data_IF_483404384033
#
_entry.id   IF_483404384033
#
_cell.length_a   1.000
_cell.length_b   1.000
_cell.length_c   1.000
_cell.angle_alpha   90.00
_cell.angle_beta   90.00
_cell.angle_gamma   90.00
#
_symmetry.space_group_name_H-M   'P 1'
#
loop_
_entity.id
_entity.type
_entity.pdbx_description
1 polymer ?
#
# COMPACT_ATOMS: atom_id res chain seq x y z
N UNK A 1 6.36 -9.12 6.34
CA UNK A 1 4.83 -9.50 5.74
C UNK A 1 5.28 -8.92 5.00
N UNK A 2 5.53 -9.37 3.74
CA UNK A 2 5.79 -8.99 2.19
C UNK A 2 4.38 -8.14 1.92
N UNK A 3 4.01 -6.73 1.60
CA UNK A 3 2.96 -5.87 0.99
C UNK A 3 3.03 -6.06 -0.53
N UNK A 4 2.06 -7.10 -0.55
CA UNK A 4 1.64 -7.46 -2.05
C UNK A 4 0.49 -6.19 -2.23
N UNK A 5 0.99 -5.43 -3.00
CA UNK A 5 0.17 -4.74 -4.07
C UNK A 5 -0.57 -5.86 -5.10
N UNK A 6 -1.74 -5.64 -4.84
CA UNK A 6 -2.56 -6.22 -5.63
C UNK A 6 -2.38 -5.82 -7.13
N UNK A 7 -1.34 -5.85 -8.04
CA UNK A 7 -1.43 -6.16 -9.33
C UNK A 7 -2.58 -6.78 -10.40
N UNK A 8 -3.55 -6.26 -10.25
CA UNK A 8 -4.48 -6.25 -11.19
C UNK A 8 -4.09 -5.93 -12.60
N UNK A 9 -3.16 -6.35 -13.11
CA UNK A 9 -2.96 -6.03 -14.40
C UNK A 9 -3.65 -6.39 -15.42
N UNK A 10 -5.02 -5.66 -15.57
CA UNK A 10 -5.76 -5.64 -16.89
C UNK A 10 -4.93 -5.49 -18.03
N UNK A 11 -4.91 -6.64 -18.64
CA UNK A 11 -4.85 -6.69 -19.86
C UNK A 11 -5.53 -6.29 -20.84
N UNK A 12 -5.79 -5.22 -20.74
CA UNK A 12 -6.16 -4.51 -22.28
C UNK A 12 -5.20 -4.57 -23.56
N UNK A 13 -5.62 -5.68 -23.88
CA UNK A 13 -5.13 -5.62 -25.47
C UNK A 13 -5.96 -4.14 -26.21
N UNK A 14 -5.19 -3.14 -26.29
CA UNK A 14 -4.89 -2.91 -27.62
C UNK A 14 -4.34 -2.77 -28.61
N UNK A 15 -4.88 -3.20 -29.68
CA UNK A 15 -4.18 -3.10 -30.83
C UNK A 15 -4.19 -1.79 -31.63
N UNK A 16 -3.05 -0.95 -31.17
CA UNK A 16 -2.98 0.30 -31.73
C UNK A 16 -2.53 0.26 -33.15
N UNK A 17 -3.38 0.16 -33.89
CA UNK A 17 -2.61 0.73 -35.36
C UNK A 17 -1.32 1.13 -35.78
N UNK A 18 -0.57 0.40 -36.29
CA UNK A 18 0.81 0.60 -36.38
C UNK A 18 1.12 2.11 -37.35
N UNK A 19 1.65 3.37 -36.62
CA UNK A 19 2.36 4.01 -36.82
C UNK A 19 3.67 3.89 -36.49
N UNK A 20 4.35 3.48 -36.61
CA UNK A 20 6.16 3.79 -36.20
C UNK A 20 6.15 5.84 -35.60
N UNK A 21 5.79 6.10 -34.51
CA UNK A 21 5.40 7.83 -34.62
C UNK A 21 7.24 7.72 -34.53
N UNK A 22 7.58 8.51 -35.15
CA UNK A 22 9.13 8.90 -35.39
C UNK A 22 8.65 10.28 -33.75
N UNK A 23 10.21 10.26 -33.21
CA UNK A 23 9.93 11.30 -31.94
C UNK A 23 9.94 12.61 -32.65
N UNK A 24 10.52 13.22 -33.72
CA UNK A 24 10.40 14.24 -34.40
C UNK A 24 9.29 14.27 -35.12
N UNK A 25 8.79 13.57 -35.45
CA UNK A 25 7.30 14.11 -36.17
C UNK A 25 6.25 13.90 -35.30
N UNK A 26 6.33 13.46 -34.09
CA UNK A 26 5.53 13.77 -33.17
C UNK A 26 5.64 15.48 -32.31
N UNK A 27 6.82 15.79 -32.22
CA UNK A 27 7.25 17.07 -31.96
C UNK A 27 6.50 18.33 -33.09
N UNK A 28 7.00 17.98 -34.12
CA UNK A 28 6.53 18.48 -35.49
C UNK A 28 4.85 18.73 -35.20
N UNK A 29 4.94 17.71 -34.96
CA UNK A 29 2.91 17.97 -34.87
C UNK A 29 1.90 18.23 -33.79
N UNK A 30 2.75 18.07 -32.68
CA UNK A 30 1.94 19.17 -31.24
C UNK A 30 2.76 20.63 -32.04
N UNK A 31 3.91 21.08 -32.36
CA UNK A 31 4.14 22.48 -32.84
C UNK A 31 2.78 22.82 -33.34
N UNK A 32 2.70 22.01 -34.63
CA UNK A 32 1.10 22.33 -35.55
C UNK A 32 -0.25 22.95 -35.06
N UNK A 33 -0.15 21.73 -34.10
CA UNK A 33 -1.53 21.42 -33.43
C UNK A 33 -1.93 22.71 -32.26
N UNK A 34 -0.70 23.08 -31.36
CA UNK A 34 -0.82 24.02 -30.94
C UNK A 34 -0.76 25.45 -31.28
N UNK A 35 -0.23 25.87 -32.28
CA UNK A 35 -0.44 26.84 -33.47
C UNK A 35 -2.06 26.48 -34.03
N UNK A 36 -2.62 25.61 -34.46
CA UNK A 36 -4.21 25.60 -34.68
C UNK A 36 -5.01 25.98 -33.51
N UNK A 37 -4.92 25.76 -32.34
CA UNK A 37 -4.91 25.79 -31.08
C UNK A 37 -5.42 27.31 -30.84
N UNK A 38 -4.44 28.32 -31.07
CA UNK A 38 -3.80 29.45 -30.61
C UNK A 38 -4.46 30.67 -31.68
N UNK A 39 -5.10 30.14 -32.78
CA UNK A 39 -5.75 30.60 -34.10
C UNK A 39 -7.03 31.03 -33.30
N UNK A 40 -7.57 31.97 -33.75
CA UNK A 40 -8.90 32.91 -32.82
C UNK A 40 -10.20 31.82 -33.96
N UNK A 41 -9.80 31.93 -35.33
CA UNK A 41 -11.16 31.40 -35.92
C UNK A 41 -10.97 30.05 -35.71
N UNK A 42 -10.07 29.21 -35.46
CA UNK A 42 -9.75 27.66 -35.13
C UNK A 42 -10.02 27.40 -33.93
N UNK A 43 -9.88 28.07 -33.01
CA UNK A 43 -9.62 27.47 -31.31
C UNK A 43 -11.26 27.86 -31.01
N UNK A 44 -11.92 27.96 -31.68
CA UNK A 44 -13.92 28.01 -31.59
C UNK A 44 -14.82 26.70 -32.24
N UNK A 45 -13.16 25.55 -33.02
CA UNK A 45 -14.15 24.34 -33.29
C UNK A 45 -13.10 23.05 -32.05
N UNK A 46 -14.30 22.33 -31.95
CA UNK A 46 -14.08 21.02 -31.27
C UNK A 46 -13.24 20.45 -31.89
N UNK A 47 -13.20 19.85 -33.56
CA UNK A 47 -11.71 19.42 -33.87
C UNK A 47 -10.25 19.67 -33.78
N UNK A 48 -10.41 20.56 -33.70
CA UNK A 48 -8.82 21.65 -33.20
C UNK A 48 -8.42 21.19 -31.66
N UNK A 49 -9.22 21.26 -30.82
CA UNK A 49 -9.09 20.79 -29.41
C UNK A 49 -8.84 19.09 -29.63
N UNK A 50 -9.58 18.49 -30.21
CA UNK A 50 -9.72 17.21 -30.39
C UNK A 50 -8.64 16.32 -30.84
N UNK A 51 -7.82 17.36 -31.87
CA UNK A 51 -6.95 17.23 -32.46
C UNK A 51 -5.70 16.77 -32.24
N UNK A 52 -5.65 18.66 -30.59
CA UNK A 52 -4.43 18.59 -29.99
C UNK A 52 -4.27 17.64 -28.79
N UNK A 53 -5.35 17.18 -28.52
CA UNK A 53 -5.36 15.89 -27.23
C UNK A 53 -4.72 14.71 -27.75
N UNK A 54 -5.27 14.49 -29.17
CA UNK A 54 -4.73 13.09 -29.47
C UNK A 54 -3.53 13.41 -30.03
N UNK A 55 -3.06 14.61 -30.43
CA UNK A 55 -1.34 14.96 -30.62
C UNK A 55 -0.40 14.76 -29.43
N UNK A 56 -0.89 15.38 -27.98
CA UNK A 56 -0.20 15.07 -26.84
C UNK A 56 -0.16 13.70 -26.48
N UNK A 57 -1.48 13.11 -26.71
CA UNK A 57 -1.06 11.53 -26.36
C UNK A 57 -0.22 10.71 -27.39
N UNK A 58 -0.28 11.11 -28.62
CA UNK A 58 0.88 10.84 -29.64
C UNK A 58 2.16 11.07 -29.53
N UNK A 59 2.37 11.93 -28.90
CA UNK A 59 3.34 12.68 -28.52
C UNK A 59 4.33 11.58 -26.81
N UNK A 60 3.12 11.77 -25.68
CA UNK A 60 3.60 10.74 -25.06
C UNK A 60 3.58 9.16 -25.10
N UNK A 61 3.43 8.79 -26.43
CA UNK A 61 3.57 7.41 -26.45
C UNK A 61 4.93 7.07 -27.48
N UNK A 62 5.17 8.17 -28.50
CA UNK A 62 6.24 8.12 -29.29
C UNK A 62 7.81 7.97 -28.67
N UNK A 63 8.69 8.05 -27.80
CA UNK A 63 9.37 7.82 -27.09
C UNK A 63 9.62 6.31 -26.81
N UNK A 64 8.13 5.65 -25.78
CA UNK A 64 8.26 4.29 -25.75
C UNK A 64 8.11 3.40 -26.99
N UNK A 65 7.59 3.94 -28.33
CA UNK A 65 7.78 3.06 -29.47
C UNK A 65 6.46 2.01 -29.14
N UNK A 66 6.97 0.75 -30.19
CA UNK A 66 5.93 -0.44 -29.93
C UNK A 66 6.06 -1.48 -29.11
N UNK A 67 6.11 -0.85 -27.90
CA UNK A 67 6.51 -1.62 -26.52
C UNK A 67 5.21 -1.88 -26.01
N UNK A 68 5.10 -2.75 -24.88
CA UNK A 68 3.88 -3.07 -23.87
C UNK A 68 4.21 -3.73 -22.95
N UNK A 69 3.90 -3.49 -22.11
CA UNK A 69 4.03 -4.59 -20.70
C UNK A 69 3.44 -5.60 -20.62
N UNK A 70 4.24 -6.69 -20.39
CA UNK A 70 3.76 -8.33 -20.27
C UNK A 70 4.63 -8.69 -21.80
N UNK A 71 5.24 -7.91 -22.25
CA UNK A 71 5.91 -8.48 -24.11
C UNK A 71 7.38 -9.42 -23.32
N UNK A 72 7.80 -10.08 -23.85
CA UNK A 72 8.61 -10.90 -23.65
C UNK A 72 9.95 -10.09 -24.51
N UNK A 73 11.29 -10.50 -23.97
CA UNK A 73 12.59 -9.69 -25.01
C UNK A 73 11.87 -9.91 -26.43
N UNK A 74 12.19 -11.38 -26.83
CA UNK A 74 12.28 -11.52 -28.40
C UNK A 74 10.74 -10.94 -29.27
N UNK A 75 9.45 -10.78 -28.37
CA UNK A 75 8.07 -10.21 -29.00
C UNK A 75 9.02 -8.53 -29.09
N UNK A 76 9.47 -7.89 -28.05
CA UNK A 76 10.04 -6.79 -28.45
C UNK A 76 11.27 -6.36 -29.49
N UNK A 77 11.87 -7.65 -29.10
CA UNK A 77 13.07 -7.44 -30.49
C UNK A 77 12.71 -6.89 -32.02
N UNK A 78 11.68 -8.01 -32.45
CA UNK A 78 11.13 -7.90 -33.56
C UNK A 78 9.81 -7.00 -33.02
N UNK A 79 9.46 -5.87 -32.88
CA UNK A 79 8.68 -5.18 -32.66
C UNK A 79 9.21 -3.71 -32.32
N UNK A 80 10.42 -3.64 -32.29
CA UNK A 80 11.35 -2.29 -32.13
C UNK A 80 12.37 -2.18 -33.33
N UNK A 81 12.19 -3.29 -34.54
CA UNK A 81 12.65 -2.91 -35.51
C UNK A 81 13.85 -2.93 -35.45
N UNK A 82 14.82 -3.60 -34.97
CA UNK A 82 15.95 -3.95 -34.47
C UNK A 82 16.54 -2.78 -33.88
N UNK A 83 16.25 -1.87 -33.29
CA UNK A 83 16.60 -1.27 -31.79
C UNK A 83 17.33 -1.55 -30.89
N UNK A 84 18.66 -1.34 -30.58
CA UNK A 84 19.46 -2.02 -29.67
C UNK A 84 19.79 -1.37 -28.40
N UNK A 85 19.58 -1.64 -27.00
CA UNK A 85 20.28 -0.79 -25.76
C UNK A 85 21.41 -0.74 -26.19
N UNK A 86 21.94 0.38 -25.72
CA UNK A 86 22.88 1.10 -25.38
C UNK A 86 23.98 0.41 -24.06
N UNK A 87 23.11 -0.49 -22.97
CA UNK A 87 24.00 -1.16 -21.85
C UNK A 87 22.43 -1.86 -21.86
N UNK A 88 22.60 -3.28 -20.79
CA UNK A 88 22.13 -3.74 -20.18
C UNK A 88 22.83 -4.09 -18.97
N UNK A 89 21.86 -3.88 -17.74
CA UNK A 89 22.08 -4.05 -16.24
C UNK A 89 21.33 -4.54 -15.47
N UNK A 90 21.75 -5.21 -14.32
CA UNK A 90 21.05 -5.73 -13.46
C UNK A 90 20.96 -5.45 -11.70
N UNK A 91 19.01 -4.77 -12.10
CA UNK A 91 18.89 -3.66 -10.91
C UNK A 91 17.68 -4.16 -9.81
N UNK A 92 17.89 -3.85 -8.62
CA UNK A 92 17.00 -4.06 -7.40
C UNK A 92 16.58 -3.23 -7.02
N UNK A 93 14.93 -3.79 -7.50
CA UNK A 93 14.11 -2.17 -7.12
C UNK A 93 12.56 -3.20 -6.09
N UNK A 94 12.52 -2.25 -4.96
CA UNK A 94 11.60 -3.29 -4.22
C UNK A 94 12.05 -4.48 -3.47
N UNK A 95 13.31 -4.81 -3.72
CA UNK A 95 13.49 -6.71 -3.61
C UNK A 95 13.45 -7.13 -4.16
N UNK A 96 12.72 -6.85 -5.37
CA UNK A 96 12.92 -7.46 -7.28
C UNK A 96 14.11 -7.63 -7.94
N UNK A 97 14.95 -8.20 -8.39
CA UNK A 97 15.49 -8.31 -9.74
C UNK A 97 15.18 -7.85 -11.13
N UNK A 98 15.53 -7.14 -11.33
CA UNK A 98 15.07 -6.44 -12.49
C UNK A 98 16.31 -6.99 -13.83
N UNK A 99 16.22 -6.83 -15.26
CA UNK A 99 16.86 -6.50 -16.36
C UNK A 99 17.23 -5.33 -16.67
N UNK A 100 17.82 -4.41 -17.05
CA UNK A 100 17.74 -2.60 -16.89
C UNK A 100 17.89 -2.95 -18.27
N UNK A 101 17.47 -2.42 -19.50
CA UNK A 101 17.54 -2.58 -20.85
C UNK A 101 17.78 -1.11 -21.03
N UNK A 102 18.74 -0.42 -21.56
CA UNK A 102 18.87 1.29 -21.53
C UNK A 102 18.69 1.75 -23.23
N UNK A 103 17.94 2.48 -23.52
CA UNK A 103 17.79 3.22 -24.72
C UNK A 103 18.14 4.54 -24.89
N UNK A 104 18.23 5.32 -25.33
CA UNK A 104 18.46 6.59 -26.01
C UNK A 104 17.02 7.44 -25.21
N UNK A 105 16.12 6.97 -25.23
CA UNK A 105 13.97 7.81 -25.14
C UNK A 105 13.86 7.03 -23.93
N UNK A 106 13.99 5.64 -23.75
CA UNK A 106 13.93 5.11 -22.64
C UNK A 106 14.67 3.96 -22.06
N UNK A 107 14.12 3.81 -21.11
CA UNK A 107 14.91 2.65 -20.09
C UNK A 107 13.28 1.29 -20.00
N UNK A 108 14.00 -0.22 -20.23
CA UNK A 108 12.78 -0.82 -20.21
C UNK A 108 13.67 -1.59 -18.83
N UNK A 109 12.50 -2.36 -18.28
CA UNK A 109 12.44 -3.40 -17.44
C UNK A 109 12.37 -4.99 -16.83
N UNK A 110 12.75 -5.44 -17.09
CA UNK A 110 12.34 -7.29 -17.24
C UNK A 110 12.58 -7.91 -16.02
N UNK A 111 11.30 -8.20 -15.78
CA UNK A 111 11.18 -9.25 -14.16
C UNK A 111 11.89 -10.22 -14.15
N UNK A 112 12.32 -11.41 -13.31
CA UNK A 112 12.71 -12.28 -13.32
C UNK A 112 12.38 -13.61 -14.40
N UNK A 113 10.75 -13.33 -14.77
CA UNK A 113 10.45 -14.05 -16.02
C UNK A 113 10.63 -13.65 -17.39
N UNK A 114 11.58 -12.86 -17.32
CA UNK A 114 11.75 -11.88 -19.07
C UNK A 114 10.99 -11.28 -19.64
N UNK A 115 9.89 -10.91 -18.69
CA UNK A 115 8.60 -10.06 -19.11
C UNK A 115 9.18 -8.44 -18.97
N UNK A 116 8.49 -7.79 -19.44
CA UNK A 116 8.33 -5.92 -19.53
C UNK A 116 7.78 -5.71 -18.53
N UNK A 117 8.21 -4.89 -17.42
CA UNK A 117 7.21 -4.82 -16.24
C UNK A 117 7.28 -3.34 -15.80
N UNK A 118 8.47 -2.64 -16.48
CA UNK A 118 7.90 -1.31 -16.53
C UNK A 118 8.82 -0.67 -17.80
N UNK A 119 8.00 0.66 -17.95
CA UNK A 119 8.85 1.49 -19.33
C UNK A 119 9.42 2.93 -18.85
N UNK A 120 10.15 3.19 -18.59
CA UNK A 120 10.65 4.36 -18.19
C UNK A 120 11.18 5.96 -19.46
N UNK A 121 9.88 6.03 -19.63
CA UNK A 121 10.44 7.67 -20.69
C UNK A 121 11.66 8.45 -19.99
N UNK A 122 12.69 8.83 -20.25
CA UNK A 122 13.87 9.41 -20.03
C UNK A 122 14.05 10.68 -20.70
N UNK A 123 13.47 10.74 -22.19
CA UNK A 123 13.68 11.91 -23.03
C UNK A 123 12.03 12.17 -23.29
N UNK A 124 11.17 12.59 -22.72
CA UNK A 124 9.66 12.75 -23.43
C UNK A 124 9.53 13.89 -24.45
N UNK A 125 8.65 13.95 -25.26
CA UNK A 125 8.68 14.59 -26.95
C UNK A 125 7.69 16.15 -26.18
N UNK A 126 7.23 15.86 -25.09
CA UNK A 126 6.53 16.98 -24.54
C UNK A 126 6.13 16.86 -22.85
N UNK A 127 6.76 17.57 -22.17
CA UNK A 127 6.51 17.03 -20.60
C UNK A 127 4.41 17.53 -20.14
N UNK A 128 4.64 16.84 -19.44
CA UNK A 128 3.18 16.67 -18.92
C UNK A 128 2.41 16.26 -19.98
N UNK A 129 2.53 15.96 -21.38
CA UNK A 129 1.59 15.54 -22.48
C UNK A 129 0.30 14.76 -22.15
N UNK A 130 0.25 14.18 -20.68
CA UNK A 130 -0.89 13.56 -20.74
C UNK A 130 -2.09 14.48 -20.36
N UNK A 131 -1.31 15.72 -19.03
CA UNK A 131 -2.34 16.29 -18.53
C UNK A 131 -2.72 17.41 -19.39
N UNK A 132 -1.96 17.74 -20.38
CA UNK A 132 -2.32 18.60 -21.43
C UNK A 132 -2.91 18.39 -22.74
N UNK A 133 -3.37 16.81 -22.62
CA UNK A 133 -4.20 15.97 -23.84
C UNK A 133 -5.71 16.25 -22.35
N UNK A 134 -5.20 15.69 -21.66
CA UNK A 134 -6.81 15.94 -20.35
C UNK A 134 -7.25 17.46 -21.03
N UNK A 135 -6.69 18.72 -20.54
CA UNK A 135 -7.03 19.90 -20.81
C UNK A 135 -7.65 20.18 -22.31
N UNK A 136 -7.10 19.44 -23.09
CA UNK A 136 -7.38 19.60 -24.43
C UNK A 136 -8.80 19.12 -24.78
N UNK A 137 -9.05 17.89 -24.19
CA UNK A 137 -10.71 17.33 -24.36
C UNK A 137 -11.35 17.56 -23.51
N UNK A 138 -10.63 18.55 -21.98
CA UNK A 138 -12.21 19.18 -21.36
C UNK A 138 -12.54 20.57 -22.63
N UNK A 139 -11.32 21.04 -22.77
CA UNK A 139 -11.78 22.16 -24.14
C UNK A 139 -12.66 22.00 -25.12
N UNK A 140 -12.41 20.70 -25.95
CA UNK A 140 -13.13 20.12 -27.10
C UNK A 140 -14.83 19.85 -26.19
N UNK A 141 -15.03 19.25 -24.82
CA UNK A 141 -16.58 18.95 -24.44
C UNK A 141 -16.91 20.32 -24.41
N UNK A 142 -16.39 21.40 -23.49
CA UNK A 142 -17.03 22.93 -23.39
C UNK A 142 -17.27 23.33 -24.44
N UNK A 143 -17.14 23.11 -25.70
CA UNK A 143 -17.24 23.61 -27.22
C UNK A 143 -18.27 22.91 -28.03
N UNK A 144 -18.39 21.37 -27.57
CA UNK A 144 -19.26 20.54 -28.09
C UNK A 144 -20.94 21.02 -27.27
N UNK A 145 -21.21 21.96 -27.72
CA UNK A 145 -22.93 22.15 -26.89
C UNK A 145 -23.95 21.15 -27.57
N UNK A 146 -23.81 20.44 -28.96
CA UNK A 146 -24.71 19.54 -29.42
C UNK A 146 -24.18 17.86 -28.39
N UNK A 147 -23.04 17.94 -27.49
CA UNK A 147 -22.62 16.88 -27.50
C UNK A 147 -22.47 15.42 -28.61
N UNK A 148 -22.38 15.65 -29.62
CA UNK A 148 -22.32 14.86 -30.89
C UNK A 148 -20.54 13.99 -30.67
N UNK A 149 -19.72 14.41 -29.83
CA UNK A 149 -18.59 14.62 -29.56
C UNK A 149 -17.77 13.33 -28.41
N UNK A 150 -19.01 13.48 -27.58
CA UNK A 150 -18.77 12.77 -25.97
C UNK A 150 -18.51 11.31 -26.30
N UNK A 151 -18.85 10.77 -27.05
CA UNK A 151 -17.86 9.45 -27.29
C UNK A 151 -16.53 9.46 -27.67
N UNK A 152 -16.41 9.96 -28.36
CA UNK A 152 -14.68 10.20 -28.91
C UNK A 152 -14.25 10.79 -27.57
N UNK A 153 -14.47 12.05 -27.02
CA UNK A 153 -14.09 12.79 -26.24
C UNK A 153 -13.64 11.68 -24.74
N UNK A 154 -14.69 10.72 -23.98
CA UNK A 154 -14.94 10.11 -23.07
C UNK A 154 -14.19 8.78 -23.50
N UNK A 155 -14.05 8.46 -24.78
CA UNK A 155 -12.28 7.45 -25.33
C UNK A 155 -11.08 7.84 -25.17
N UNK A 156 -10.91 9.02 -25.14
CA UNK A 156 -9.84 10.01 -24.88
C UNK A 156 -9.75 9.99 -23.60
N UNK A 157 -10.23 10.77 -22.81
CA UNK A 157 -10.38 11.14 -21.12
C UNK A 157 -9.92 9.68 -20.33
N UNK A 158 -11.04 8.96 -20.74
CA UNK A 158 -10.15 7.11 -20.64
C UNK A 158 -9.26 6.51 -21.02
N UNK A 159 -8.56 6.70 -22.12
CA UNK A 159 -7.26 6.53 -22.03
C UNK A 159 -6.02 7.22 -21.26
N UNK A 160 -6.31 8.55 -21.24
CA UNK A 160 -5.28 9.15 -20.42
C UNK A 160 -5.62 8.67 -18.91
N UNK A 161 -6.50 8.43 -17.89
CA UNK A 161 -6.74 7.86 -16.68
C UNK A 161 -6.07 6.84 -16.86
N UNK A 162 -6.21 5.81 -17.93
CA UNK A 162 -5.44 4.34 -17.75
C UNK A 162 -3.71 4.97 -17.95
N UNK A 163 -3.69 5.36 -18.63
CA UNK A 163 -1.87 6.02 -19.04
C UNK A 163 -1.32 6.61 -17.67
N UNK A 164 -2.05 7.28 -17.17
CA UNK A 164 -1.65 7.95 -15.65
C UNK A 164 -1.15 6.93 -14.63
N UNK A 165 -2.59 6.26 -14.96
CA UNK A 165 -2.05 4.44 -13.40
C UNK A 165 -1.21 4.18 -13.70
N UNK A 166 -1.09 3.53 -15.26
CA UNK A 166 0.68 3.11 -15.49
C UNK A 166 1.63 3.67 -15.10
N UNK A 167 1.57 4.95 -15.31
CA UNK A 167 2.72 5.81 -14.97
C UNK A 167 2.82 5.34 -13.45
N UNK A 168 1.67 5.39 -12.61
CA UNK A 168 1.95 5.43 -11.07
C UNK A 168 2.96 4.18 -11.02
N UNK A 169 2.17 3.08 -11.36
CA UNK A 169 2.52 1.77 -11.22
C UNK A 169 4.15 1.83 -11.64
N UNK A 170 4.56 2.51 -12.53
CA UNK A 170 5.96 2.63 -12.73
C UNK A 170 6.78 3.61 -11.95
N UNK A 171 6.15 4.24 -11.57
CA UNK A 171 7.08 5.34 -10.58
C UNK A 171 7.05 4.38 -9.07
N UNK A 172 5.88 3.60 -8.62
CA UNK A 172 5.77 2.52 -7.44
C UNK A 172 6.72 1.96 -7.98
N UNK A 173 7.08 0.72 -8.80
CA UNK A 173 8.02 0.05 -9.15
C UNK A 173 9.12 0.77 -9.10
N UNK A 174 9.71 1.59 -9.55
CA UNK A 174 10.68 2.53 -9.55
C UNK A 174 11.57 3.16 -8.23
N UNK A 175 10.40 2.86 -7.37
CA UNK A 175 10.65 3.63 -5.96
C UNK A 175 10.41 4.95 -5.94
N UNK A 176 9.92 4.89 -6.57
CA UNK A 176 9.28 7.26 -6.95
C UNK A 176 8.15 7.15 -6.29
N UNK A 177 7.93 6.66 -4.98
CA UNK A 177 6.62 6.55 -4.13
C UNK A 177 5.60 7.68 -4.08
N UNK A 178 6.40 9.20 -4.27
CA UNK A 178 5.61 10.60 -4.29
C UNK A 178 5.02 10.36 -5.52
N UNK A 179 5.53 10.28 -6.46
CA UNK A 179 5.86 10.59 -8.38
C UNK A 179 4.28 9.18 -8.07
N UNK A 180 4.38 8.26 -8.01
CA UNK A 180 3.02 7.59 -7.88
C UNK A 180 1.80 7.78 -7.47
N UNK A 181 2.34 8.46 -5.97
CA UNK A 181 0.84 9.23 -5.75
C UNK A 181 0.23 10.29 -6.75
N UNK A 182 1.09 11.65 -7.05
CA UNK A 182 0.65 12.00 -7.98
C UNK A 182 0.12 11.46 -9.07
N UNK A 183 0.44 10.49 -9.55
CA UNK A 183 -0.16 9.94 -11.31
C UNK A 183 -1.51 9.15 -10.36
N UNK A 184 -1.40 8.24 -9.43
CA UNK A 184 -2.84 7.91 -9.15
C UNK A 184 -4.28 8.96 -8.93
N UNK A 185 -3.56 10.27 -8.03
CA UNK A 185 -4.40 11.12 -7.97
C UNK A 185 -5.19 11.38 -9.61
N UNK A 186 -4.16 11.76 -10.12
CA UNK A 186 -4.32 12.51 -11.67
C UNK A 186 -5.17 11.35 -12.49
N UNK A 187 -5.14 10.02 -12.56
CA UNK A 187 -5.57 9.20 -12.89
C UNK A 187 -7.20 9.33 -12.51
N UNK A 188 -7.48 9.17 -10.64
CA UNK A 188 -8.84 9.32 -10.64
C UNK A 188 -9.76 10.43 -11.24
N UNK A 189 -9.01 11.53 -10.81
CA UNK A 189 -9.50 12.99 -11.09
C UNK A 189 -9.28 13.12 -12.89
N UNK A 190 -8.90 12.85 -13.84
CA UNK A 190 -9.22 12.54 -15.23
C UNK A 190 -10.65 11.47 -15.70
N UNK A 191 -10.73 9.96 -15.06
CA UNK A 191 -11.55 9.09 -14.47
C UNK A 191 -12.90 9.76 -14.36
N UNK A 192 -12.81 11.32 -13.35
CA UNK A 192 -14.13 12.10 -13.38
C UNK A 192 -14.65 12.87 -13.96
N UNK A 193 -13.64 13.28 -14.82
CA UNK A 193 -13.98 14.47 -16.35
C UNK A 193 -14.91 14.05 -16.88
N UNK A 194 -16.50 14.87 -17.14
CA UNK A 194 -17.34 14.42 -18.34
C UNK A 194 -16.24 14.48 -19.86
N UNK A 195 -16.86 14.20 -20.39
CA UNK A 195 -18.17 13.09 -20.39
C UNK A 195 -17.71 11.64 -19.78
N UNK A 196 -16.54 11.28 -19.77
CA UNK A 196 -16.25 9.95 -19.18
C UNK A 196 -16.68 9.58 -17.78
N UNK A 197 -16.44 10.76 -16.51
CA UNK A 197 -17.54 10.61 -15.54
C UNK A 197 -17.60 9.24 -14.43
N UNK A 198 -16.56 8.84 -14.34
CA UNK A 198 -15.54 7.59 -13.85
C UNK A 198 -15.47 7.44 -12.82
N UNK A 199 -15.97 6.65 -11.74
CA UNK A 199 -15.39 6.81 -10.05
C UNK A 199 -14.71 6.31 -10.57
N UNK A 200 -13.17 5.94 -10.48
CA UNK A 200 -12.18 5.07 -10.05
C UNK A 200 -11.14 5.20 -9.22
N UNK A 201 -12.45 4.10 -8.15
CA UNK A 201 -11.94 3.64 -6.92
C UNK A 201 -10.95 3.28 -6.82
N UNK A 202 -9.96 2.55 -7.60
CA UNK A 202 -8.59 1.70 -7.76
C UNK A 202 -7.77 3.03 -7.44
N UNK A 203 -7.42 3.96 -8.51
CA UNK A 203 -6.52 4.66 -8.14
C UNK A 203 -7.07 5.42 -7.02
N UNK A 204 -8.53 5.85 -7.02
CA UNK A 204 -8.69 6.25 -5.49
C UNK A 204 -7.89 5.62 -4.08
N UNK A 205 -7.67 4.65 -4.13
CA UNK A 205 -7.48 3.99 -2.63
C UNK A 205 -5.61 3.83 -3.09
N UNK A 206 -4.96 3.51 -4.12
CA UNK A 206 -3.67 3.72 -4.50
C UNK A 206 -3.32 4.60 -3.79
N UNK A 207 -3.96 6.23 -4.40
CA UNK A 207 -3.28 7.63 -3.96
C UNK A 207 -3.56 7.45 -2.59
N UNK A 208 -4.57 6.73 -2.02
CA UNK A 208 -4.83 6.99 -0.16
C UNK A 208 -3.39 6.32 0.17
N UNK A 209 -3.45 4.85 -0.60
CA UNK A 209 -2.31 3.82 0.18
C UNK A 209 -0.73 4.52 0.12
N UNK A 210 -0.88 5.36 -1.19
CA UNK A 210 0.74 5.73 -1.53
C UNK A 210 0.73 6.99 -0.21
N UNK A 211 0.03 7.71 -0.35
CA UNK A 211 -0.32 8.92 0.68
C UNK A 211 0.29 8.56 2.00
N UNK A 212 -0.23 7.03 2.47
CA UNK A 212 -0.17 6.77 3.94
C UNK A 212 1.09 6.47 4.38
N UNK A 213 1.51 5.39 2.99
CA UNK A 213 2.87 4.89 3.36
C UNK A 213 4.34 5.95 3.30
N UNK A 214 4.16 7.04 2.62
CA UNK A 214 4.29 8.24 2.79
C UNK A 214 4.10 9.21 4.08
N UNK A 215 3.79 8.81 5.20
CA UNK A 215 3.08 8.90 6.33
C UNK A 215 2.06 10.69 6.19
N UNK A 216 1.71 11.06 5.07
CA UNK A 216 0.89 11.74 4.47
C UNK A 216 -0.12 11.79 4.94
N UNK A 217 -0.71 11.24 6.50
CA UNK A 217 -1.85 10.49 7.18
C UNK A 217 -3.03 11.71 7.08
N UNK A 218 -3.02 13.03 7.10
CA UNK A 218 -3.97 13.98 6.45
C UNK A 218 -4.59 13.80 5.03
N UNK A 219 -3.91 13.60 4.14
CA UNK A 219 -4.22 13.42 2.48
C UNK A 219 -4.65 12.04 2.46
N UNK A 220 -4.06 10.57 3.20
CA UNK A 220 -4.36 9.72 3.17
C UNK A 220 -6.16 9.12 3.75
N UNK A 221 -6.28 10.13 4.99
CA UNK A 221 -7.25 9.77 5.67
C UNK A 221 -8.47 10.75 5.12
N UNK A 222 -8.35 11.72 3.74
CA UNK A 222 -9.12 11.90 3.09
C UNK A 222 -9.73 11.28 1.82
N UNK A 223 -8.61 10.60 1.28
CA UNK A 223 -9.04 9.50 0.07
C UNK A 223 -9.49 8.15 0.82
N UNK A 224 -9.00 8.38 2.01
CA UNK A 224 -9.67 6.59 2.33
C UNK A 224 -11.28 6.79 2.57
N UNK A 225 -11.24 8.15 3.21
CA UNK A 225 -12.90 8.21 3.61
C UNK A 225 -13.63 8.45 2.41
N UNK A 226 -13.14 8.92 1.10
CA UNK A 226 -13.62 9.03 -0.02
C UNK A 226 -14.11 7.46 -0.67
N UNK A 227 -12.90 6.57 -0.49
CA UNK A 227 -13.34 4.97 -0.86
C UNK A 227 -14.60 4.68 0.00
N UNK A 228 -14.91 4.78 1.41
CA UNK A 228 -15.85 4.61 2.30
C UNK A 228 -17.75 5.08 1.00
N UNK A 229 -17.08 6.25 1.13
CA UNK A 229 -18.09 7.16 0.47
C UNK A 229 -18.99 6.54 -0.81
N UNK A 230 -17.28 5.84 -1.16
CA UNK A 230 -18.20 5.31 -2.86
C UNK A 230 -18.46 3.49 -2.55
N UNK A 231 -18.34 3.16 -1.10
CA UNK A 231 -18.66 1.54 -1.03
C UNK A 231 -17.63 0.43 -1.22
N UNK A 232 -16.30 1.50 -1.25
CA UNK A 232 -15.17 0.80 -1.77
C UNK A 232 -14.41 0.42 -0.38
N UNK A 233 -13.53 -0.47 0.34
CA UNK A 233 -13.45 -0.89 1.79
C UNK A 233 -12.24 -1.39 1.57
N UNK A 234 -11.32 -1.84 0.16
CA UNK A 234 -10.22 -2.76 0.04
C UNK A 234 -10.44 -4.51 0.03
N UNK A 235 -9.07 -4.72 0.12
CA UNK A 235 -9.18 -6.15 0.48
C UNK A 235 -9.67 -6.51 1.81
N UNK A 236 -10.52 -7.45 2.35
CA UNK A 236 -11.32 -7.80 3.16
C UNK A 236 -11.26 -6.90 4.12
N UNK A 237 -11.40 -5.51 3.99
CA UNK A 237 -12.18 -4.18 4.65
C UNK A 237 -10.81 -3.36 5.23
N UNK A 238 -9.91 -3.52 4.73
CA UNK A 238 -8.52 -2.90 5.05
C UNK A 238 -8.69 -1.77 5.30
N UNK A 239 -9.56 -0.93 4.31
CA UNK A 239 -9.27 0.78 4.17
C UNK A 239 -9.88 0.83 5.91
N UNK A 240 -10.74 0.53 6.61
CA UNK A 240 -10.93 0.87 7.56
C UNK A 240 -9.56 1.02 8.95
N UNK A 241 -8.85 -0.15 8.90
CA UNK A 241 -8.13 -0.19 8.97
C UNK A 241 -6.82 0.95 9.17
N UNK A 242 -7.02 1.15 8.04
CA UNK A 242 -5.73 2.32 7.41
C UNK A 242 -6.48 3.89 7.78
N UNK A 243 -7.63 4.04 7.55
CA UNK A 243 -8.35 5.12 8.36
C UNK A 243 -8.19 5.50 10.10
N UNK A 244 -8.41 4.06 10.77
CA UNK A 244 -7.98 3.92 12.07
C UNK A 244 -6.53 4.53 12.38
N UNK A 245 -5.44 3.80 11.22
CA UNK A 245 -4.45 4.05 11.71
C UNK A 245 -3.39 5.46 11.21
N UNK A 246 -4.39 6.30 10.20
CA UNK A 246 -4.47 7.75 9.77
C UNK A 246 -4.39 8.51 11.09
N UNK A 247 -6.10 8.26 11.57
CA UNK A 247 -6.29 8.70 12.58
C UNK A 247 -5.51 9.21 13.84
N UNK A 248 -4.75 7.68 14.26
CA UNK A 248 -4.11 7.93 15.41
C UNK A 248 -3.05 8.69 15.33
N UNK A 249 -2.25 9.11 13.97
CA UNK A 249 -1.23 9.93 13.82
C UNK A 249 -1.42 11.30 13.30
N UNK A 250 -2.54 11.72 13.13
CA UNK A 250 -3.05 12.79 13.38
C UNK A 250 -3.60 13.40 14.52
N UNK A 251 -4.30 12.77 14.97
CA UNK A 251 -4.63 12.75 16.41
C UNK A 251 -4.19 11.67 17.87
N UNK A 252 -3.24 12.07 18.95
CA UNK A 252 -2.87 11.54 19.46
C UNK A 252 -3.64 10.87 20.85
N UNK A 253 -4.73 12.19 20.85
CA UNK A 253 -5.13 12.36 22.72
C UNK A 253 -6.40 11.11 22.41
N UNK A 254 -6.68 11.33 23.40
CA UNK A 254 -7.55 10.66 23.78
C UNK A 254 -8.78 10.75 22.96
N UNK A 255 -9.38 11.72 22.33
CA UNK A 255 -10.57 11.53 21.35
C UNK A 255 -9.61 11.21 19.58
N UNK A 256 -8.85 11.66 19.77
CA UNK A 256 -8.27 10.44 18.11
C UNK A 256 -8.43 9.07 18.20
N UNK A 257 -7.87 8.65 19.67
CA UNK A 257 -8.05 7.21 20.14
C UNK A 257 -8.96 6.82 20.15
N UNK A 258 -10.16 7.41 20.48
CA UNK A 258 -11.96 6.85 20.57
C UNK A 258 -12.24 6.76 19.01
N UNK A 259 -11.90 8.15 18.03
CA UNK A 259 -12.19 8.17 16.85
C UNK A 259 -11.48 7.27 15.53
N UNK A 260 -9.91 6.79 16.20
CA UNK A 260 -9.50 5.71 15.31
C UNK A 260 -10.43 4.16 15.59
N UNK A 261 -10.76 3.97 16.84
CA UNK A 261 -11.78 2.68 17.54
C UNK A 261 -12.76 2.70 16.37
N UNK A 262 -13.42 4.09 16.48
CA UNK A 262 -14.82 3.89 15.78
C UNK A 262 -14.55 3.44 14.40
N UNK A 263 -13.54 3.62 13.54
CA UNK A 263 -13.44 3.09 12.32
C UNK A 263 -13.15 1.39 12.28
N UNK A 264 -12.48 1.26 13.05
CA UNK A 264 -12.34 0.13 13.39
C UNK A 264 -13.66 -1.44 13.84
N UNK A 265 -14.17 -0.76 14.75
CA UNK A 265 -15.85 -0.91 15.34
C UNK A 265 -16.64 -1.35 13.77
N UNK A 266 -16.46 0.21 12.98
CA UNK A 266 -17.41 -0.20 11.85
C UNK A 266 -17.05 -1.33 10.92
N UNK A 267 -15.58 -1.47 10.75
CA UNK A 267 -15.12 -2.42 10.03
C UNK A 267 -15.47 -3.74 10.69
N UNK A 268 -15.26 -3.51 11.89
CA UNK A 268 -15.96 -5.15 12.32
C UNK A 268 -17.01 -5.51 12.09
N UNK A 269 -18.10 -4.63 12.51
CA UNK A 269 -19.67 -4.95 11.85
C UNK A 269 -19.69 -5.33 9.89
N UNK A 270 -18.75 -5.42 9.76
CA UNK A 270 -18.74 -5.32 8.08
C UNK A 270 -18.11 -6.82 7.68
N UNK A 271 -16.91 -6.92 8.28
CA UNK A 271 -15.59 -7.29 7.52
C UNK A 271 -15.26 -8.17 9.08
N UNK A 272 -15.93 -8.76 9.83
CA UNK A 272 -16.06 -9.45 11.42
C UNK A 272 -14.47 -10.50 11.40
N UNK A 273 -13.99 -10.83 10.50
CA UNK A 273 -12.99 -12.04 9.86
C UNK A 273 -11.75 -11.18 9.38
N UNK A 274 -11.57 -10.23 9.16
CA UNK A 274 -10.32 -9.21 9.11
C UNK A 274 -9.16 -9.29 9.70
N UNK A 275 -8.16 -9.74 9.47
CA UNK A 275 -7.11 -9.97 10.13
C UNK A 275 -6.91 -8.35 10.90
N UNK A 276 -6.89 -7.33 9.81
CA UNK A 276 -6.25 -6.42 10.04
C UNK A 276 -7.29 -5.21 11.07
N UNK A 277 -8.59 -5.52 11.06
CA UNK A 277 -9.65 -4.62 11.92
C UNK A 277 -9.36 -5.52 13.25
N UNK A 278 -9.47 -6.64 13.06
CA UNK A 278 -9.31 -7.53 14.61
C UNK A 278 -8.30 -7.10 15.00
N UNK A 279 -7.05 -7.41 14.47
CA UNK A 279 -5.70 -6.91 15.56
C UNK A 279 -5.70 -5.56 15.66
N UNK A 280 -5.98 -4.83 15.19
CA UNK A 280 -6.63 -3.12 15.57
C UNK A 280 -6.94 -3.01 16.02
N UNK A 281 -7.82 -3.85 16.44
CA UNK A 281 -8.97 -3.82 17.59
C UNK A 281 -8.32 -4.44 19.32
N UNK A 282 -7.85 -5.56 18.78
CA UNK A 282 -6.71 -5.93 20.04
C UNK A 282 -5.68 -5.05 20.66
N UNK A 283 -5.24 -4.60 19.46
CA UNK A 283 -3.99 -3.70 19.80
C UNK A 283 -4.78 -2.69 20.53
N UNK A 284 -5.71 -1.71 19.88
CA UNK A 284 -6.51 -0.75 21.06
C UNK A 284 -7.06 -1.07 22.35
N UNK A 285 -7.59 -2.24 22.19
CA UNK A 285 -8.13 -2.72 23.88
C UNK A 285 -6.39 -3.36 24.75
N UNK A 286 -5.38 -3.88 24.37
CA UNK A 286 -4.17 -3.90 24.98
C UNK A 286 -3.45 -2.38 25.74
N UNK A 287 -3.64 -1.66 24.65
CA UNK A 287 -3.12 -0.51 24.74
C UNK A 287 -3.41 1.27 25.53
N UNK A 288 -5.06 0.83 25.37
CA UNK A 288 -5.92 1.64 26.55
C UNK A 288 -6.32 1.15 27.79
N UNK A 289 -6.27 -0.60 28.04
CA UNK A 289 -6.42 -1.10 29.22
C UNK A 289 -8.22 -1.18 29.65
N UNK A 290 -8.76 -0.81 28.56
CA UNK A 290 -10.58 -1.16 28.87
C UNK A 290 -11.01 -2.44 27.89
N UNK A 291 -12.27 -2.94 28.44
CA UNK A 291 -13.14 -3.61 27.72
C UNK A 291 -12.21 -4.56 27.58
N UNK A 292 -11.51 -5.14 28.57
CA UNK A 292 -10.76 -6.77 28.74
C UNK A 292 -11.30 -7.88 28.11
N UNK A 293 -13.13 -7.73 28.23
CA UNK A 293 -14.05 -8.84 28.30
C UNK A 293 -13.86 -8.29 26.58
N UNK A 294 -14.33 -7.47 26.05
CA UNK A 294 -14.01 -7.06 24.80
C UNK A 294 -12.94 -7.90 24.03
N UNK A 295 -12.06 -7.15 24.85
CA UNK A 295 -10.75 -8.18 23.93
C UNK A 295 -10.63 -9.55 23.72
N UNK A 296 -11.25 -9.84 25.10
CA UNK A 296 -10.62 -11.98 24.88
C UNK A 296 -12.03 -12.29 23.84
N UNK A 297 -13.13 -11.78 23.61
CA UNK A 297 -14.24 -12.18 22.81
C UNK A 297 -13.37 -12.26 21.43
N UNK A 298 -12.41 -10.87 21.21
CA UNK A 298 -11.98 -10.80 19.58
C UNK A 298 -10.71 -11.50 19.55
N UNK A 299 -10.15 -12.37 20.61
CA UNK A 299 -8.90 -12.91 20.74
C UNK A 299 -9.50 -14.72 20.60
N UNK A 300 -10.64 -14.85 20.99
CA UNK A 300 -11.85 -15.71 20.75
C UNK A 300 -11.57 -16.36 18.86
N UNK A 301 -12.48 -15.09 18.69
CA UNK A 301 -13.03 -15.35 17.41
C UNK A 301 -11.97 -15.18 16.39
N UNK A 302 -10.90 -14.53 16.45
CA UNK A 302 -9.55 -14.81 15.73
C UNK A 302 -8.58 -16.14 16.00
N UNK A 303 -8.66 -16.55 16.89
CA UNK A 303 -8.62 -18.00 17.03
C UNK A 303 -9.22 -19.04 16.29
N UNK A 304 -10.42 -18.74 16.38
CA UNK A 304 -11.66 -19.45 16.14
C UNK A 304 -11.11 -19.55 13.93
N UNK A 305 -11.14 -17.73 13.61
CA UNK A 305 -10.68 -18.12 12.31
C UNK A 305 -9.08 -18.86 11.82
N UNK A 306 -7.93 -17.98 12.85
CA UNK A 306 -6.72 -18.63 12.39
C UNK A 306 -6.01 -19.44 13.70
N UNK A 307 -6.36 -20.58 13.79
CA UNK A 307 -6.16 -21.70 14.89
C UNK A 307 -5.19 -21.62 14.75
N UNK A 308 -3.94 -21.39 14.15
CA UNK A 308 -2.87 -22.33 13.72
C UNK A 308 -1.62 -20.68 14.23
N UNK A 309 -1.93 -19.27 14.30
CA UNK A 309 -1.31 -18.43 14.63
C UNK A 309 -0.89 -17.77 16.21
N UNK A 310 0.09 -18.41 15.94
CA UNK A 310 0.88 -18.13 17.55
C UNK A 310 1.30 -16.86 17.95
N UNK A 311 1.00 -15.80 17.06
CA UNK A 311 0.98 -14.39 17.72
C UNK A 311 -0.39 -14.12 18.26
N UNK A 312 -1.35 -14.57 17.60
CA UNK A 312 -2.69 -14.78 18.86
C UNK A 312 -3.07 -15.06 20.42
N UNK A 313 -2.07 -16.28 20.44
CA UNK A 313 -2.04 -16.72 21.79
C UNK A 313 -0.75 -16.01 22.35
N UNK A 314 0.36 -15.67 21.76
CA UNK A 314 1.10 -14.90 22.40
C UNK A 314 0.19 -13.58 23.01
N UNK A 315 -0.45 -12.50 22.27
CA UNK A 315 -1.17 -11.75 22.86
C UNK A 315 -2.21 -11.98 23.70
N UNK A 316 -2.73 -13.10 23.63
CA UNK A 316 -3.81 -13.48 24.69
C UNK A 316 -3.00 -13.81 26.50
N UNK A 317 -1.57 -14.31 26.22
CA UNK A 317 -0.93 -14.11 26.88
C UNK A 317 -0.51 -12.79 28.14
N UNK A 318 -0.29 -11.44 27.02
CA UNK A 318 -0.09 -10.35 27.45
C UNK A 318 -1.28 -9.72 27.73
N UNK A 319 -2.32 -10.21 27.22
CA UNK A 319 -3.65 -9.84 27.95
C UNK A 319 -4.22 -10.54 29.78
N UNK A 320 -3.52 -11.56 29.52
CA UNK A 320 -3.89 -12.25 30.80
C UNK A 320 -2.93 -11.56 31.89
N UNK A 321 -1.41 -11.37 31.05
CA UNK A 321 -0.35 -11.08 32.06
C UNK A 321 -0.82 -8.93 32.73
N UNK A 322 -1.24 -8.51 31.76
CA UNK A 322 -2.10 -7.03 31.99
C UNK A 322 -2.82 -7.28 33.06
N UNK A 323 -4.26 -8.04 33.30
CA UNK A 323 -4.69 -7.86 34.59
C UNK A 323 -4.03 -8.50 35.60
N UNK A 324 -3.50 -9.93 35.61
CA UNK A 324 -2.29 -10.07 36.86
C UNK A 324 -2.95 -11.53 36.63
N UNK A 325 -4.00 -12.46 35.85
CA UNK A 325 -3.71 -13.59 35.95
C UNK A 325 -2.39 -14.39 35.05
N UNK A 326 -0.98 -14.62 35.67
CA UNK A 326 -0.37 -14.93 35.22
C UNK A 326 -0.21 -16.32 34.85
N UNK A 327 -0.76 -17.35 35.46
CA UNK A 327 -0.90 -18.92 35.19
C UNK A 327 -1.83 -18.93 34.19
N UNK A 328 -2.58 -18.02 33.23
CA UNK A 328 -3.64 -18.40 32.53
C UNK A 328 -2.38 -17.72 31.41
N UNK A 329 -1.63 -16.37 31.54
CA UNK A 329 -0.82 -15.98 30.87
C UNK A 329 0.33 -16.80 30.22
N UNK A 330 0.76 -17.43 31.56
CA UNK A 330 2.20 -18.82 31.28
C UNK A 330 1.03 -19.55 30.44
N UNK A 331 0.10 -20.14 30.56
CA UNK A 331 -0.59 -20.96 29.03
C UNK A 331 -0.41 -20.83 27.99
N UNK A 332 -1.33 -19.42 28.07
CA UNK A 332 -1.14 -18.65 26.81
C UNK A 332 -0.03 -18.48 25.99
N UNK A 333 1.29 -18.56 26.49
CA UNK A 333 2.35 -18.31 26.27
C UNK A 333 3.03 -19.60 25.63
N UNK A 334 2.54 -21.03 26.26
CA UNK A 334 2.67 -22.24 25.85
C UNK A 334 2.13 -22.86 24.61
N UNK A 335 0.80 -22.18 24.34
CA UNK A 335 0.56 -21.98 23.50
C UNK A 335 0.74 -21.67 22.33
N UNK A 336 1.07 -20.66 22.80
CA UNK A 336 1.99 -19.52 21.55
C UNK A 336 3.30 -20.77 20.45
N UNK A 337 3.80 -21.11 21.86
CA UNK A 337 5.08 -21.94 21.57
C UNK A 337 4.71 -22.57 20.80
N UNK A 338 3.84 -23.61 21.23
CA UNK A 338 3.13 -25.14 20.50
C UNK A 338 2.64 -25.01 19.60
N UNK A 339 1.84 -24.03 19.16
CA UNK A 339 1.81 -23.34 16.98
C UNK A 339 2.46 -22.95 16.40
N UNK A 340 4.10 -22.46 16.58
CA UNK A 340 5.25 -21.86 16.57
C UNK A 340 6.43 -22.41 17.13
N UNK A 341 6.48 -23.55 17.68
CA UNK A 341 8.25 -23.40 18.14
C UNK A 341 9.47 -22.50 17.54
N UNK A 342 9.36 -21.86 16.70
CA UNK A 342 10.01 -20.84 16.31
C UNK A 342 9.66 -19.25 16.57
N UNK A 343 8.53 -19.04 17.02
CA UNK A 343 7.29 -17.45 16.91
C UNK A 343 8.87 -17.56 18.97
N UNK A 344 9.95 -16.56 18.80
CA UNK A 344 11.00 -16.60 19.80
C UNK A 344 9.69 -15.57 21.07
N UNK A 345 8.81 -14.69 20.43
CA UNK A 345 8.10 -13.59 21.52
C UNK A 345 7.62 -14.43 22.53
N UNK A 346 6.93 -15.61 22.05
CA UNK A 346 6.55 -16.51 23.04
C UNK A 346 7.06 -16.67 24.09
N UNK A 347 8.59 -17.67 24.26
CA UNK A 347 9.21 -17.39 25.14
C UNK A 347 9.83 -16.46 25.75
N UNK A 348 10.41 -15.37 25.38
CA UNK A 348 10.44 -13.71 25.91
C UNK A 348 9.35 -13.09 26.33
N UNK A 349 8.47 -13.64 26.09
CA UNK A 349 7.21 -12.75 26.78
C UNK A 349 6.93 -13.72 28.34
N UNK A 350 6.96 -15.28 28.08
CA UNK A 350 6.65 -15.99 29.35
C UNK A 350 7.69 -15.57 30.27
N UNK A 351 9.22 -15.41 30.32
CA UNK A 351 10.52 -15.41 30.90
C UNK A 351 10.46 -14.01 31.24
N UNK A 352 9.83 -12.58 30.76
CA UNK A 352 9.81 -11.39 31.06
C UNK A 352 8.93 -11.18 32.31
N UNK A 353 7.40 -11.89 31.91
CA UNK A 353 6.48 -11.89 32.99
C UNK A 353 7.10 -12.38 34.09
N UNK A 354 7.47 -13.44 34.32
CA UNK A 354 8.28 -14.02 35.43
C UNK A 354 9.61 -13.44 36.07
N UNK A 355 10.04 -12.71 34.70
CA UNK A 355 10.76 -11.73 35.83
C UNK A 355 10.62 -10.79 36.36
N UNK A 356 9.39 -9.81 35.72
CA UNK A 356 8.84 -8.98 36.02
C UNK A 356 8.41 -9.16 37.50
N UNK A 357 7.35 -10.10 38.10
CA UNK A 357 7.22 -10.52 39.06
C UNK A 357 7.95 -10.83 40.15
N UNK A 358 8.84 -11.90 39.61
CA UNK A 358 9.92 -11.92 40.52
C UNK A 358 10.46 -10.45 40.92
N UNK A 359 10.82 -9.47 40.39
CA UNK A 359 11.08 -7.92 40.70
C UNK A 359 10.23 -7.10 41.66
N UNK A 360 8.58 -7.55 41.26
CA UNK A 360 8.19 -7.31 42.57
C UNK A 360 7.87 -7.61 43.96
N UNK A 361 8.77 -9.00 43.90
CA UNK A 361 8.43 -9.55 45.00
C UNK A 361 9.73 -9.39 45.55
N UNK A 362 10.72 -8.53 45.19
CA UNK A 362 11.87 -8.54 45.80
C UNK A 362 11.78 -6.64 46.53
N UNK A 363 10.84 -6.15 45.47
CA UNK A 363 10.33 -4.70 46.16
C UNK A 363 9.64 -4.67 47.54
N UNK A 364 8.58 -5.90 47.72
CA UNK A 364 7.37 -6.35 48.57
C UNK A 364 8.50 -6.65 50.01
N UNK A 365 9.86 -7.74 49.96
CA UNK A 365 10.78 -7.92 50.55
C UNK A 365 11.36 -7.06 51.29
N UNK A 366 11.60 -5.89 50.20
CA UNK A 366 12.84 -4.91 50.80
C UNK A 366 11.85 -3.67 51.62
N UNK A 367 10.43 -4.12 51.78
CA UNK A 367 9.49 -3.09 52.28
C UNK A 367 8.75 -3.87 53.58
N UNK A 368 9.55 -5.21 53.64
CA UNK A 368 8.99 -6.15 55.05
C UNK A 368 9.66 -6.07 56.09
N UNK A 369 8.86 -5.72 57.31
CA UNK A 369 9.50 -5.40 58.60
C UNK A 369 9.14 -6.87 59.70
N UNK A 370 8.35 -8.08 58.92
CA UNK A 370 7.80 -8.60 59.70
C UNK A 370 9.31 -9.76 59.08
N UNK A 371 9.68 -10.49 59.73
CA UNK A 371 10.85 -11.54 59.52
C UNK A 371 10.27 -12.79 58.71
N UNK A 372 9.57 -13.44 59.50
CA UNK A 372 8.68 -14.32 58.67
C UNK A 372 8.03 -14.19 57.35
N UNK A 373 7.62 -13.14 57.26
CA UNK A 373 6.64 -12.52 55.82
C UNK A 373 7.89 -12.21 54.84
N UNK A 374 9.11 -11.67 55.21
CA UNK A 374 10.25 -10.91 54.99
C UNK A 374 10.86 -12.88 53.67
N UNK A 375 10.69 -13.90 54.89
CA UNK A 375 11.16 -15.26 54.80
C UNK A 375 10.71 -15.42 53.65
N UNK A 376 9.36 -15.63 53.72
CA UNK A 376 8.44 -16.05 52.59
C UNK A 376 8.42 -15.21 51.19
N UNK A 377 8.54 -13.89 51.37
CA UNK A 377 8.66 -13.19 49.89
C UNK A 377 10.21 -13.48 49.48
N UNK A 378 11.35 -13.64 49.99
CA UNK A 378 12.56 -14.27 49.69
C UNK A 378 12.20 -15.49 49.16
N UNK A 379 11.61 -16.47 49.40
CA UNK A 379 11.48 -17.88 49.12
C UNK A 379 10.62 -17.61 47.56
N UNK A 380 9.49 -17.04 47.49
CA UNK A 380 8.74 -16.93 46.09
C UNK A 380 9.46 -15.86 45.52
N UNK A 381 10.43 -14.61 45.65
CA UNK A 381 11.25 -14.36 44.92
C UNK A 381 12.09 -15.01 44.25
N UNK A 382 12.90 -16.10 44.98
CA UNK A 382 13.86 -17.26 44.42
C UNK A 382 13.15 -17.89 43.19
N UNK A 383 11.67 -18.64 44.13
CA UNK A 383 11.36 -19.75 43.28
C UNK A 383 11.07 -18.78 41.88
N UNK A 384 10.30 -17.74 41.56
CA UNK A 384 9.83 -17.16 40.45
C UNK A 384 10.81 -16.78 39.31
N UNK A 385 12.02 -16.29 40.15
CA UNK A 385 13.11 -15.68 39.34
C UNK A 385 13.38 -17.24 38.24
N UNK A 386 13.58 -18.41 39.04
CA UNK A 386 14.35 -19.60 38.52
C UNK A 386 13.31 -19.76 37.16
N UNK A 387 11.52 -19.58 37.39
CA UNK A 387 10.62 -20.07 36.25
C UNK A 387 11.10 -18.92 35.30
N UNK A 388 11.80 -18.11 35.12
CA UNK A 388 12.49 -16.97 34.01
C UNK A 388 13.80 -17.86 33.15
N UNK A 389 14.45 -18.55 33.82
CA UNK A 389 15.40 -19.33 33.11
C UNK A 389 14.81 -19.86 31.98
N UNK A 390 14.23 -21.14 31.71
CA UNK A 390 13.88 -21.85 30.91
C UNK A 390 13.65 -20.77 29.30
N UNK A 391 12.31 -20.67 30.03
CA UNK A 391 12.20 -19.69 28.70
C UNK A 391 12.98 -18.95 27.90
N UNK A 392 13.66 -18.19 28.47
CA UNK A 392 14.69 -17.47 27.89
C UNK A 392 16.15 -18.31 27.17
N UNK A 393 16.08 -19.43 27.83
CA UNK A 393 17.38 -20.44 27.39
C UNK A 393 16.63 -20.42 26.03
N UNK A 394 15.20 -21.42 25.90
CA UNK A 394 14.65 -21.34 25.10
C UNK A 394 14.43 -20.09 23.46
N UNK A 395 14.43 -19.16 24.23
CA UNK A 395 14.25 -17.60 23.42
C UNK A 395 15.63 -17.43 22.35
N UNK A 396 16.87 -17.69 23.36
CA UNK A 396 18.11 -18.12 22.79
C UNK A 396 18.80 -18.87 21.77
N UNK A 397 18.30 -20.41 22.46
CA UNK A 397 18.34 -21.23 21.36
C UNK A 397 17.26 -21.10 19.77
N UNK A 398 16.43 -20.57 19.82
CA UNK A 398 15.18 -20.47 18.47
C UNK A 398 15.58 -18.97 17.73
N UNK A 399 16.09 -18.09 18.81
CA UNK A 399 16.69 -16.87 17.45
C UNK A 399 17.74 -16.63 17.15
N UNK A 400 16.91 -16.46 15.62
CA UNK A 400 17.90 -16.28 14.21
C UNK A 400 18.82 -14.92 14.37
N UNK A 401 17.91 -13.91 14.72
CA UNK A 401 18.71 -12.42 14.89
C UNK A 401 19.16 -12.12 15.80
N UNK A 402 20.37 -11.39 15.22
CA UNK A 402 21.61 -11.19 16.29
C UNK A 402 20.99 -10.04 17.01
N UNK A 403 20.52 -9.25 16.57
CA UNK A 403 20.10 -7.97 17.42
C UNK A 403 18.95 -8.22 18.72
N UNK A 404 18.15 -9.99 18.62
CA UNK A 404 17.46 -9.76 20.07
C UNK A 404 17.86 -11.13 20.38
N UNK A 405 19.43 -11.74 20.10
CA UNK A 405 20.45 -12.66 21.09
C UNK A 405 21.13 -11.95 22.01
#
# INVERSE_FOLDING_TARGET
>A
MKKTLIVLALLASFQVANAQSNVNSAAKAVESALAASQNEKKATKVATWMKLAQTYLDAYAAPAGNVWIGADMNALQLSMGGEKPSSVETVTLNGAQYTKQIYENKNLYFNANGQLSVIEVVKPVVENALPKALEAYKKAYELDEKHSKDKDISAGIKAISEKLNQEAYNAYTLGDVKKAEEFFEAAYEAAAQKPYAQIDTNSLYNAAFTSWSTENFSKAKTMFDKCLGYGYYGDGGEVFAKLSDCVSHIDTTAAGKTAAKEYLEQGFQKFPTSESIVFGLINYYMTSGEGTDRLFELLQQAKATSPDNASLYYVEGQAYKQIGDLDKAAKAYDESAAKDPKYVFAYIGKGQMYYDKALELQEKAQNELDDAKYMALVQDFEVTLKKCIEPFEQAYVVCEDAAIK
#
